data_IF_209348056868
#
_entry.id   IF_209348056868
#
_cell.length_a   1.000
_cell.length_b   1.000
_cell.length_c   1.000
_cell.angle_alpha   90.00
_cell.angle_beta   90.00
_cell.angle_gamma   90.00
#
_symmetry.space_group_name_H-M   'P 1'
#
loop_
_entity.id
_entity.type
_entity.pdbx_description
1 polymer ?
#
# COMPACT_ATOMS: atom_id res chain seq x y z
N UNK A 1 -4.59 11.96 2.99
CA UNK A 1 -3.12 11.53 2.28
C UNK A 1 -2.04 12.09 2.89
N UNK A 2 -1.13 11.06 3.60
CA UNK A 2 0.14 11.22 4.16
C UNK A 2 1.06 10.22 4.04
N UNK A 3 2.42 10.88 4.24
CA UNK A 3 3.56 9.94 3.85
C UNK A 3 4.65 10.47 2.67
N UNK A 4 5.75 9.91 2.65
CA UNK A 4 6.16 10.66 1.30
C UNK A 4 7.90 9.97 1.74
N UNK A 5 8.55 10.09 0.67
CA UNK A 5 10.33 9.59 0.75
C UNK A 5 11.22 10.02 1.80
N UNK A 6 12.48 9.61 2.14
CA UNK A 6 13.11 9.94 2.91
C UNK A 6 14.27 11.05 1.58
N UNK A 7 13.76 11.58 1.18
CA UNK A 7 14.56 12.40 0.06
C UNK A 7 15.75 13.39 0.79
N UNK A 8 16.01 13.61 2.19
CA UNK A 8 16.71 13.91 2.05
C UNK A 8 18.24 13.26 2.82
N UNK A 9 18.08 11.92 2.58
CA UNK A 9 19.15 11.10 2.28
C UNK A 9 19.86 10.48 0.87
N UNK A 10 18.49 10.58 0.24
CA UNK A 10 18.50 9.91 -1.47
C UNK A 10 18.03 11.37 -2.04
N UNK A 11 18.80 12.26 -2.36
CA UNK A 11 17.68 14.06 -2.89
C UNK A 11 18.05 13.57 -4.67
N UNK A 12 18.38 12.63 -5.14
CA UNK A 12 17.78 12.75 -6.85
C UNK A 12 16.79 11.85 -6.65
N UNK A 13 17.06 10.48 -6.43
CA UNK A 13 15.71 9.19 -6.77
C UNK A 13 14.62 9.27 -5.90
N UNK A 14 14.40 9.50 -4.59
CA UNK A 14 13.62 9.83 -3.86
C UNK A 14 13.15 11.65 -3.63
N UNK A 15 13.91 12.62 -4.05
CA UNK A 15 13.67 13.54 -4.67
C UNK A 15 12.36 14.17 -5.79
N UNK A 16 12.76 13.11 -6.91
CA UNK A 16 11.50 13.12 -8.24
C UNK A 16 10.39 12.49 -7.58
N UNK A 17 10.23 11.50 -6.89
CA UNK A 17 9.03 11.23 -5.77
C UNK A 17 8.39 12.21 -5.53
N UNK A 18 8.77 12.63 -4.56
CA UNK A 18 8.55 14.18 -3.53
C UNK A 18 7.85 15.10 -4.45
N UNK A 19 8.86 15.29 -5.70
CA UNK A 19 8.04 16.49 -6.78
C UNK A 19 7.04 16.21 -7.17
N UNK A 20 7.00 14.68 -8.15
CA UNK A 20 5.28 14.16 -8.21
C UNK A 20 4.34 13.77 -7.14
N UNK A 21 4.32 13.80 -6.09
CA UNK A 21 3.67 14.00 -5.55
C UNK A 21 3.17 15.81 -4.72
N UNK A 22 4.04 16.20 -4.70
CA UNK A 22 3.80 18.14 -4.36
C UNK A 22 3.20 18.71 -5.78
N UNK A 23 3.18 17.83 -7.05
CA UNK A 23 2.80 18.16 -8.30
C UNK A 23 1.41 17.80 -8.28
N UNK A 24 0.92 16.82 -7.80
CA UNK A 24 -0.44 15.92 -7.81
C UNK A 24 -0.94 16.54 -6.52
N UNK A 25 -0.97 16.95 -5.86
CA UNK A 25 -1.44 17.99 -4.59
C UNK A 25 -1.59 18.77 -5.30
N UNK A 26 -0.77 19.75 -5.77
CA UNK A 26 -1.45 21.02 -6.25
C UNK A 26 -2.31 20.72 -7.42
N UNK A 27 -2.55 19.35 -8.53
CA UNK A 27 -3.53 19.12 -9.01
C UNK A 27 -5.09 19.00 -8.37
N UNK A 28 -4.86 18.16 -7.26
CA UNK A 28 -6.27 17.42 -6.27
C UNK A 28 -6.14 18.53 -5.31
N UNK A 29 -6.69 19.84 -5.12
CA UNK A 29 -6.74 20.44 -3.88
C UNK A 29 -7.57 20.03 -2.73
N UNK A 30 -8.74 18.90 -3.30
CA UNK A 30 -9.90 18.67 -2.34
C UNK A 30 -9.30 17.19 -1.84
N UNK A 31 -8.12 16.93 -2.03
CA UNK A 31 -6.79 15.56 -1.14
C UNK A 31 -5.88 16.32 -0.19
N UNK A 32 -6.87 16.36 1.10
CA UNK A 32 -5.65 16.58 1.74
C UNK A 32 -4.10 15.82 1.93
N UNK A 33 -3.26 16.68 1.51
CA UNK A 33 -2.19 15.64 1.53
C UNK A 33 -1.08 16.64 2.71
N UNK A 34 -0.19 15.83 3.46
CA UNK A 34 0.46 15.93 4.19
C UNK A 34 2.02 15.30 3.82
N UNK A 35 2.77 15.91 3.56
CA UNK A 35 4.29 15.69 2.93
C UNK A 35 4.58 15.42 4.43
N UNK A 36 5.09 13.81 4.92
CA UNK A 36 6.12 13.58 5.55
C UNK A 36 7.52 12.57 5.53
N UNK A 37 8.21 12.59 5.94
CA UNK A 37 9.28 11.88 5.47
C UNK A 37 8.99 10.10 5.96
N UNK A 38 9.45 9.16 5.28
CA UNK A 38 8.66 7.83 5.79
C UNK A 38 9.54 8.06 7.14
N UNK A 39 10.53 8.05 8.29
CA UNK A 39 10.82 7.70 9.09
C UNK A 39 9.34 8.77 10.42
N UNK A 40 9.30 9.47 10.08
CA UNK A 40 8.26 10.20 10.76
C UNK A 40 6.91 10.04 10.31
N UNK A 41 7.20 9.13 9.10
CA UNK A 41 5.67 8.45 8.71
C UNK A 41 5.41 6.93 9.70
N UNK A 42 6.42 6.29 10.06
CA UNK A 42 6.45 4.87 10.56
C UNK A 42 5.89 5.65 12.27
N UNK A 43 6.57 6.65 12.64
CA UNK A 43 6.22 7.10 14.13
C UNK A 43 4.92 7.73 14.12
N UNK A 44 4.27 7.98 13.10
CA UNK A 44 3.15 9.08 13.00
C UNK A 44 2.02 8.08 13.23
N UNK A 45 1.95 7.09 12.46
CA UNK A 45 1.24 5.87 12.40
C UNK A 45 1.38 5.35 13.13
N UNK A 46 1.67 5.16 14.35
CA UNK A 46 1.41 4.39 15.81
C UNK A 46 0.97 5.30 16.20
N UNK A 47 0.68 6.65 16.27
CA UNK A 47 -0.54 7.94 17.33
C UNK A 47 -1.51 8.06 16.38
N UNK A 48 -1.44 7.47 15.17
CA UNK A 48 -2.91 7.99 13.88
C UNK A 48 -4.41 7.15 14.77
N UNK A 49 -4.94 7.97 14.79
CA UNK A 49 -6.51 6.99 15.21
C UNK A 49 -7.46 7.70 14.18
N UNK A 50 -8.20 6.80 13.92
CA UNK A 50 -9.37 7.66 13.21
C UNK A 50 -9.84 6.65 11.54
N UNK A 51 -10.08 7.51 10.81
CA UNK A 51 -10.22 7.50 9.19
C UNK A 51 -9.53 6.85 8.32
N UNK A 52 -10.07 6.88 7.31
CA UNK A 52 -8.94 5.87 5.92
C UNK A 52 -7.81 6.75 5.70
N UNK A 53 -6.83 6.25 5.60
CA UNK A 53 -5.37 6.54 5.46
C UNK A 53 -5.24 6.33 3.95
N UNK A 54 -4.17 6.62 2.80
CA UNK A 54 -3.59 6.60 1.90
C UNK A 54 -2.30 7.02 2.30
N UNK A 55 -1.20 6.50 2.14
CA UNK A 55 0.39 6.32 3.01
C UNK A 55 1.35 6.26 0.91
N UNK A 56 1.18 7.45 0.41
CA UNK A 56 2.16 6.68 -0.96
C UNK A 56 3.50 6.36 -0.45
N UNK A 57 4.40 5.48 -0.89
CA UNK A 57 5.37 4.89 -0.71
C UNK A 57 6.19 4.27 -2.01
N UNK A 58 7.87 4.36 -1.71
CA UNK A 58 8.67 3.95 -3.25
C UNK A 58 8.15 1.98 -2.54
N UNK A 59 9.01 1.56 -3.33
CA UNK A 59 8.29 -0.19 -3.26
C UNK A 59 9.23 -0.81 -1.92
N UNK A 60 10.32 -0.14 -1.78
CA UNK A 60 11.15 -0.96 -0.26
C UNK A 60 10.64 -0.50 0.88
N UNK A 61 9.89 0.64 1.03
CA UNK A 61 9.41 1.60 2.23
C UNK A 61 7.99 0.99 2.00
N UNK A 62 6.98 1.17 1.02
CA UNK A 62 5.92 0.33 0.90
C UNK A 62 5.36 -0.88 1.70
N UNK A 63 6.72 -1.95 0.71
CA UNK A 63 6.82 -3.19 1.65
C UNK A 63 6.95 -3.01 2.84
N UNK A 64 8.04 -2.63 3.25
CA UNK A 64 8.19 -2.39 4.92
C UNK A 64 6.99 -2.09 6.40
N UNK A 65 6.68 -1.13 5.38
CA UNK A 65 5.47 -0.18 6.21
C UNK A 65 4.15 -1.40 5.84
N UNK A 66 4.21 -1.91 4.80
CA UNK A 66 2.46 -2.62 4.83
C UNK A 66 2.98 -4.16 6.15
N UNK A 67 3.77 -4.82 5.86
CA UNK A 67 4.20 -5.65 6.74
C UNK A 67 3.98 -5.03 8.38
N UNK A 68 4.54 -4.45 8.41
CA UNK A 68 4.57 -3.60 9.86
C UNK A 68 3.07 -3.52 10.26
N UNK A 69 2.38 -2.76 9.45
CA UNK A 69 0.91 -2.03 9.56
C UNK A 69 -0.03 -3.43 9.78
N UNK A 70 0.03 -4.69 8.90
CA UNK A 70 -0.34 -5.43 8.93
C UNK A 70 -0.27 -6.55 10.46
N UNK A 71 1.32 -6.88 10.91
CA UNK A 71 1.74 -7.12 11.97
C UNK A 71 0.58 -6.15 13.39
N UNK A 72 0.68 -4.75 13.42
CA UNK A 72 0.14 -4.32 14.24
C UNK A 72 -1.98 -4.54 14.27
N UNK A 73 -2.03 -4.91 12.73
CA UNK A 73 -3.80 -5.77 13.20
C UNK A 73 -3.71 -7.28 13.29
N UNK A 74 -2.77 -7.66 13.84
CA UNK A 74 -2.73 -9.36 13.84
C UNK A 74 -1.96 -10.21 13.02
N UNK A 75 -2.59 -10.10 11.79
CA UNK A 75 -1.65 -10.83 11.20
C UNK A 75 -1.74 -10.50 9.90
N UNK A 76 -0.44 -10.52 8.82
CA UNK A 76 -0.28 -10.81 7.20
C UNK A 76 -1.45 -11.18 6.59
N UNK A 77 -2.02 -12.24 6.97
CA UNK A 77 -3.12 -12.82 6.75
C UNK A 77 -4.48 -11.94 6.37
N UNK A 78 -4.16 -10.65 7.27
CA UNK A 78 -5.83 -9.91 7.05
C UNK A 78 -5.92 -8.45 5.99
N UNK A 79 -5.22 -8.71 5.19
CA UNK A 79 -5.25 -7.88 4.01
C UNK A 79 -4.85 -8.40 2.30
N UNK A 80 -5.43 -7.93 1.57
CA UNK A 80 -4.87 -8.28 0.07
C UNK A 80 -3.84 -7.55 -0.64
N UNK A 81 -2.88 -7.44 -1.63
CA UNK A 81 -2.31 -7.03 -2.35
C UNK A 81 -3.14 -6.72 -4.07
N UNK A 82 -2.95 -5.51 -4.60
CA UNK A 82 -3.29 -5.64 -5.78
C UNK A 82 -2.66 -4.37 -6.57
N UNK A 83 -2.28 -5.40 -7.84
CA UNK A 83 -1.06 -4.60 -8.95
C UNK A 83 -2.30 -3.93 -9.98
N UNK A 84 -2.19 -2.84 -10.29
CA UNK A 84 -3.00 -1.98 -11.27
C UNK A 84 -2.20 -1.86 -12.28
N UNK A 85 -2.68 -1.91 -13.63
CA UNK A 85 -2.22 -1.22 -14.97
C UNK A 85 -2.74 -0.29 -15.02
N UNK A 86 -2.32 1.27 -15.66
CA UNK A 86 -3.28 2.25 -15.99
C UNK A 86 -2.88 2.74 -17.87
N UNK A 87 -3.60 2.75 -18.96
CA UNK A 87 -3.77 2.92 -20.07
C UNK A 87 -2.95 4.79 -20.16
N UNK A 88 -2.59 4.82 -21.13
CA UNK A 88 -2.53 6.32 -21.62
C UNK A 88 -3.70 7.31 -20.75
N UNK A 89 -4.56 6.96 -20.74
CA UNK A 89 -5.46 7.83 -20.43
C UNK A 89 -5.56 7.86 -18.80
N UNK A 90 -4.82 7.20 -18.12
CA UNK A 90 -5.30 7.06 -16.73
C UNK A 90 -6.11 6.42 -15.98
N UNK A 91 -6.60 5.27 -17.11
CA UNK A 91 -7.88 4.53 -16.61
C UNK A 91 -7.03 3.12 -16.46
N UNK A 92 -7.67 2.19 -15.68
CA UNK A 92 -7.23 0.96 -14.95
C UNK A 92 -7.60 0.09 -16.31
N UNK A 93 -6.69 -1.03 -17.08
CA UNK A 93 -6.85 -1.94 -17.71
C UNK A 93 -6.24 -3.06 -17.87
N UNK A 94 -5.79 -3.26 -16.04
CA UNK A 94 -5.48 -4.63 -15.90
C UNK A 94 -5.53 -4.51 -14.45
N UNK A 95 -6.37 -5.55 -13.82
CA UNK A 95 -5.30 -5.39 -11.77
C UNK A 95 -5.29 -6.92 -11.76
N UNK A 96 -4.39 -7.36 -11.19
CA UNK A 96 -3.69 -8.55 -10.54
C UNK A 96 -4.16 -9.05 -9.22
N UNK A 97 -4.84 -9.85 -8.56
CA UNK A 97 -4.93 -9.87 -7.14
C UNK A 97 -4.16 -10.51 -6.38
N UNK A 98 -3.37 -10.82 -5.28
CA UNK A 98 -2.46 -11.83 -4.65
C UNK A 98 -3.09 -11.57 -3.33
N UNK A 99 -2.65 -12.75 -2.44
CA UNK A 99 -2.30 -12.61 -0.91
C UNK A 99 -0.77 -12.00 -0.37
N UNK A 100 -0.47 -10.79 0.36
CA UNK A 100 0.43 -10.07 0.30
C UNK A 100 1.88 -11.45 0.75
N UNK A 101 1.67 -12.49 1.65
CA UNK A 101 2.23 -13.38 2.08
C UNK A 101 2.98 -14.43 1.40
N UNK A 102 4.25 -15.02 1.59
CA UNK A 102 4.70 -16.21 0.52
C UNK A 102 4.24 -17.66 1.24
N UNK A 103 4.84 -18.93 0.53
CA UNK A 103 4.56 -19.62 0.55
C UNK A 103 4.38 -20.59 1.83
N UNK A 104 5.35 -20.23 3.11
CA UNK A 104 5.22 -20.39 4.20
C UNK A 104 5.41 -22.28 4.03
N UNK A 105 6.75 -22.41 3.87
CA UNK A 105 6.62 -24.10 3.87
C UNK A 105 6.56 -25.08 5.15
N UNK A 106 7.07 -23.91 6.18
CA UNK A 106 7.63 -24.54 7.35
C UNK A 106 5.56 -24.93 8.22
N UNK A 107 4.75 -24.68 7.31
CA UNK A 107 3.58 -24.77 7.67
C UNK A 107 2.74 -25.71 6.99
N UNK A 108 3.39 -26.03 6.45
CA UNK A 108 3.37 -27.61 5.01
C UNK A 108 2.70 -28.35 5.85
N UNK A 109 1.18 -28.70 5.38
CA UNK A 109 0.86 -30.30 5.74
C UNK A 109 0.16 -29.93 7.45
N UNK A 110 0.01 -29.03 7.94
CA UNK A 110 -0.21 -28.76 9.66
C UNK A 110 -1.70 -28.26 9.26
N UNK A 111 -2.54 -28.05 8.28
CA UNK A 111 -3.53 -27.34 8.40
C UNK A 111 -3.75 -26.26 9.35
N UNK A 112 -2.66 -25.53 8.97
CA UNK A 112 -2.86 -24.42 9.99
C UNK A 112 -2.58 -23.06 9.41
N UNK A 113 -2.47 -23.10 8.52
CA UNK A 113 -2.41 -21.20 7.26
C UNK A 113 -4.00 -20.62 7.25
N UNK A 114 -3.85 -19.80 7.20
CA UNK A 114 -5.08 -19.12 7.32
C UNK A 114 -5.54 -18.20 5.88
N UNK A 115 -6.26 -19.20 4.88
CA UNK A 115 -6.55 -18.78 3.69
C UNK A 115 -7.56 -16.87 3.53
N UNK A 116 -7.43 -16.41 4.82
CA UNK A 116 -8.24 -15.30 4.66
C UNK A 116 -7.43 -14.09 3.79
N UNK A 117 -5.89 -14.03 3.44
CA UNK A 117 -5.41 -13.32 2.56
C UNK A 117 -5.90 -13.80 1.01
N UNK A 118 -5.81 -14.60 0.98
CA UNK A 118 -6.19 -15.16 -0.63
C UNK A 118 -8.01 -14.95 -1.13
N UNK A 119 -8.69 -15.23 -0.34
CA UNK A 119 -10.71 -14.56 -0.14
C UNK A 119 -10.18 -13.75 -0.21
N UNK A 120 -9.77 -12.35 0.73
CA UNK A 120 -9.77 -11.09 0.22
C UNK A 120 -9.46 -10.70 -0.81
N UNK A 121 -8.82 -11.23 -1.43
CA UNK A 121 -7.87 -10.99 -3.24
C UNK A 121 -8.65 -11.61 -3.86
N UNK A 122 -9.21 -12.53 -3.70
CA UNK A 122 -10.13 -12.85 -4.85
C UNK A 122 -11.30 -12.34 -4.71
N UNK A 123 -11.94 -11.79 -3.76
CA UNK A 123 -13.51 -10.76 -3.34
C UNK A 123 -12.79 -9.45 -3.99
N UNK A 124 -11.42 -8.61 -3.92
CA UNK A 124 -11.05 -7.43 -4.48
C UNK A 124 -11.36 -7.78 -5.58
N UNK A 125 -11.05 -8.71 -6.56
CA UNK A 125 -10.85 -9.09 -8.03
C UNK A 125 -12.48 -9.05 -8.07
N UNK A 126 -13.34 -9.80 -7.61
CA UNK A 126 -14.77 -9.77 -8.49
C UNK A 126 -15.02 -8.71 -8.13
N UNK A 127 -14.72 -7.84 -6.91
CA UNK A 127 -15.47 -6.52 -6.83
C UNK A 127 -15.07 -5.75 -8.74
N UNK A 128 -13.99 -5.70 -8.49
CA UNK A 128 -13.54 -4.97 -9.50
C UNK A 128 -14.33 -5.21 -10.94
N UNK A 129 -14.65 -6.78 -10.68
CA UNK A 129 -15.12 -7.05 -11.73
C UNK A 129 -16.58 -6.84 -12.88
N UNK A 130 -17.46 -6.49 -11.32
CA UNK A 130 -18.56 -5.99 -10.83
C UNK A 130 -19.08 -4.63 -11.63
N UNK A 131 -18.04 -4.11 -11.93
CA UNK A 131 -18.35 -2.28 -12.37
C UNK A 131 -18.43 -2.20 -14.06
N UNK A 132 -19.19 -3.48 -14.37
CA UNK A 132 -18.66 -3.68 -16.08
C UNK A 132 -20.26 -4.21 -16.02
#
# INVERSE_FOLDING_TARGET
MFGGPKYTVCPVYEGMFKEEMDAAAARYPNVRYEPQLIDATFALLLATTGDALVIPSLNRDGDLLSDMVLQMFGSIAGSESMVISLNQEGVIDCVMAEAPHGTAPSVQGKNVANPMAMILAAAGLLGFMKEE
#
